data_IF_330030665855
#
_entry.id   IF_330030665855
#
_cell.length_a   1.000
_cell.length_b   1.000
_cell.length_c   1.000
_cell.angle_alpha   90.00
_cell.angle_beta   90.00
_cell.angle_gamma   90.00
#
_symmetry.space_group_name_H-M   'P 1'
#
loop_
_entity.id
_entity.type
_entity.pdbx_description
1 polymer ?
#
# COMPACT_ATOMS: atom_id res chain seq x y z
N UNK A 1 -8.43 38.09 44.82
CA UNK A 1 -7.67 39.41 44.83
C UNK A 1 -6.49 39.17 44.30
N UNK A 2 -5.48 39.85 43.42
CA UNK A 2 -3.77 40.08 42.61
C UNK A 2 -3.19 39.93 43.44
N UNK A 3 -1.64 39.81 42.98
CA UNK A 3 -1.38 38.51 42.94
C UNK A 3 0.37 38.60 43.37
N UNK A 4 1.24 38.09 42.26
CA UNK A 4 3.02 37.88 42.25
C UNK A 4 3.89 37.34 43.48
N UNK A 5 4.96 36.59 42.46
CA UNK A 5 6.47 36.70 43.69
C UNK A 5 7.27 37.01 41.67
N UNK A 6 8.35 37.49 42.01
CA UNK A 6 9.09 37.99 40.80
C UNK A 6 10.22 38.44 40.79
N UNK A 7 11.33 37.88 40.13
CA UNK A 7 13.19 37.74 39.89
C UNK A 7 13.58 37.86 41.28
N UNK A 8 14.83 37.21 41.22
CA UNK A 8 16.10 37.34 39.90
C UNK A 8 17.31 37.15 40.70
N UNK A 9 18.61 36.45 40.05
CA UNK A 9 19.20 37.21 39.21
C UNK A 9 20.23 36.41 38.30
N UNK A 10 21.51 36.62 37.94
CA UNK A 10 22.37 36.75 37.28
C UNK A 10 24.00 36.88 37.43
N UNK A 11 24.77 35.73 37.59
CA UNK A 11 26.30 35.79 37.67
C UNK A 11 26.46 34.33 36.96
N UNK A 12 27.74 34.47 36.08
CA UNK A 12 28.87 35.42 35.71
C UNK A 12 29.62 34.97 34.66
N UNK A 13 30.40 35.92 34.16
CA UNK A 13 31.54 35.74 32.70
C UNK A 13 33.19 35.57 32.88
N UNK A 14 33.20 34.81 32.30
CA UNK A 14 35.28 34.41 31.88
C UNK A 14 36.10 34.67 32.68
N UNK A 15 37.41 34.65 32.02
CA UNK A 15 38.09 34.47 31.01
C UNK A 15 39.52 33.48 30.73
N UNK A 16 39.64 32.79 29.50
CA UNK A 16 40.65 32.89 28.92
C UNK A 16 42.17 32.07 28.87
N UNK A 17 42.56 31.27 28.26
CA UNK A 17 43.96 30.96 27.33
C UNK A 17 45.01 30.38 28.38
N UNK A 18 45.94 29.52 28.30
CA UNK A 18 46.48 29.58 26.49
C UNK A 18 46.62 27.90 26.18
N UNK A 19 46.95 27.24 25.12
CA UNK A 19 48.40 26.78 25.05
C UNK A 19 48.47 26.18 23.66
N UNK A 20 49.74 25.92 23.11
CA UNK A 20 50.14 25.42 21.55
C UNK A 20 51.24 24.74 21.49
N UNK A 21 51.82 23.68 20.82
CA UNK A 21 52.90 23.48 20.32
C UNK A 21 52.96 21.92 19.71
N UNK A 22 53.13 21.65 18.21
CA UNK A 22 54.71 21.37 17.58
C UNK A 22 54.80 20.92 16.00
N UNK A 23 55.66 20.85 15.46
CA UNK A 23 55.39 20.14 13.95
C UNK A 23 56.67 19.91 13.46
N UNK A 24 56.84 19.99 12.24
CA UNK A 24 58.29 19.59 11.28
C UNK A 24 58.02 18.13 10.79
N UNK A 25 58.36 17.09 9.53
CA UNK A 25 59.64 18.37 8.78
C UNK A 25 59.01 18.13 7.46
N UNK A 26 59.76 18.85 6.55
CA UNK A 26 59.38 18.82 4.98
C UNK A 26 61.08 18.66 4.59
N UNK A 27 61.35 18.38 3.48
CA UNK A 27 62.56 18.04 2.64
C UNK A 27 62.43 17.92 1.07
N UNK A 28 62.95 18.80 0.00
CA UNK A 28 62.68 18.47 -1.28
C UNK A 28 63.71 18.52 -2.50
N UNK A 29 63.60 18.31 -3.22
CA UNK A 29 64.09 17.90 -4.59
C UNK A 29 65.49 17.29 -4.58
N UNK A 30 66.24 17.28 -6.03
CA UNK A 30 66.28 17.10 -6.99
C UNK A 30 65.73 15.79 -8.25
N UNK A 31 65.59 15.94 -9.35
CA UNK A 31 65.99 14.89 -10.55
C UNK A 31 65.02 14.41 -11.63
N UNK A 32 65.00 14.93 -12.83
CA UNK A 32 64.40 14.43 -13.95
C UNK A 32 65.67 13.25 -14.38
N UNK A 33 64.84 12.26 -15.17
CA UNK A 33 65.06 11.53 -16.00
C UNK A 33 63.71 10.77 -16.94
N UNK A 34 63.79 10.97 -17.82
CA UNK A 34 62.90 10.09 -19.21
C UNK A 34 62.63 8.77 -19.15
N UNK A 35 61.78 7.67 -19.30
CA UNK A 35 61.29 6.82 -19.63
C UNK A 35 59.91 6.56 -20.37
N UNK A 36 59.85 6.18 -21.52
CA UNK A 36 57.86 5.79 -21.99
C UNK A 36 57.61 4.60 -21.88
N UNK A 37 56.96 4.60 -20.62
CA UNK A 37 55.93 3.12 -20.38
C UNK A 37 54.47 3.28 -20.29
N UNK A 38 53.61 3.22 -21.27
CA UNK A 38 52.53 2.88 -21.11
C UNK A 38 51.90 2.30 -20.42
N UNK A 39 51.03 2.24 -19.61
CA UNK A 39 50.45 1.13 -18.46
C UNK A 39 49.62 0.55 -19.35
N UNK A 40 49.45 -0.69 -19.77
CA UNK A 40 48.34 -0.97 -20.41
C UNK A 40 46.98 -1.49 -19.41
N UNK A 41 46.03 -0.77 -19.18
CA UNK A 41 44.97 -0.64 -19.11
C UNK A 41 43.95 -2.02 -18.87
N UNK A 42 43.99 -2.87 -18.07
CA UNK A 42 43.61 -4.08 -18.14
C UNK A 42 42.13 -3.73 -18.51
N UNK A 43 41.16 -4.69 -18.61
CA UNK A 43 39.57 -4.44 -19.45
C UNK A 43 39.24 -4.63 -17.86
N UNK A 44 38.29 -3.46 -17.30
CA UNK A 44 37.44 -3.86 -16.30
C UNK A 44 36.91 -5.06 -16.14
N UNK A 45 36.92 -5.49 -14.90
CA UNK A 45 35.78 -6.39 -14.84
C UNK A 45 34.81 -6.12 -14.82
N UNK A 46 33.14 -6.85 -15.08
CA UNK A 46 32.43 -6.17 -14.86
C UNK A 46 31.71 -6.11 -13.55
N UNK A 47 32.02 -4.96 -13.64
CA UNK A 47 30.95 -4.49 -11.89
C UNK A 47 29.56 -4.92 -11.99
N UNK A 48 29.11 -5.30 -10.94
CA UNK A 48 27.89 -6.03 -10.20
C UNK A 48 26.76 -5.52 -10.39
N UNK A 49 27.21 -4.35 -11.33
CA UNK A 49 25.92 -3.26 -11.46
C UNK A 49 25.12 -3.52 -12.40
N UNK A 50 24.68 -4.88 -13.01
CA UNK A 50 23.90 -5.15 -13.97
C UNK A 50 22.54 -4.90 -13.64
N UNK A 51 22.12 -4.05 -12.84
CA UNK A 51 20.34 -4.14 -12.60
C UNK A 51 19.86 -3.78 -13.84
N UNK A 52 19.40 -4.65 -14.45
CA UNK A 52 18.63 -4.78 -15.21
C UNK A 52 17.37 -3.65 -15.27
N UNK A 53 17.28 -2.80 -15.62
CA UNK A 53 16.12 -1.54 -15.39
C UNK A 53 15.01 -2.03 -15.84
N UNK A 54 14.80 -3.05 -16.86
CA UNK A 54 13.58 -3.63 -17.06
C UNK A 54 12.91 -4.44 -15.96
N UNK A 55 13.49 -5.07 -14.94
CA UNK A 55 12.91 -5.85 -13.68
C UNK A 55 12.45 -5.39 -12.91
N UNK A 56 12.36 -4.01 -12.87
CA UNK A 56 11.72 -3.06 -11.73
C UNK A 56 10.41 -2.84 -12.35
N UNK A 57 9.51 -2.43 -13.56
CA UNK A 57 8.83 -2.21 -13.85
C UNK A 57 7.91 -3.29 -14.24
N UNK A 58 6.28 -2.51 -13.98
CA UNK A 58 5.36 -3.43 -13.59
C UNK A 58 5.18 -3.38 -15.41
N UNK A 59 3.84 -4.40 -15.55
CA UNK A 59 3.30 -4.38 -17.06
C UNK A 59 3.02 -3.56 -17.39
N UNK A 60 2.85 -3.37 -18.65
CA UNK A 60 1.97 -2.08 -19.05
C UNK A 60 0.36 -2.10 -19.52
N UNK A 61 -0.16 -1.24 -18.13
CA UNK A 61 -0.92 -0.91 -18.03
C UNK A 61 -1.97 -1.50 -16.46
N UNK A 62 -0.79 -1.35 -15.92
CA UNK A 62 -0.89 -2.10 -14.61
C UNK A 62 -1.77 -1.37 -13.77
N UNK A 63 -2.22 -1.55 -11.93
CA UNK A 63 -3.05 -1.23 -11.25
C UNK A 63 -2.59 -1.47 -9.89
N UNK A 64 -2.31 -0.16 -9.19
CA UNK A 64 -1.93 -0.20 -7.64
C UNK A 64 -3.23 -0.61 -7.45
N UNK A 65 -3.94 -1.06 -6.79
CA UNK A 65 -4.91 -1.22 -5.70
C UNK A 65 -5.05 -0.76 -4.56
N UNK A 66 -3.68 -0.19 -4.03
CA UNK A 66 -3.94 0.51 -2.77
C UNK A 66 -3.08 1.55 -2.56
N UNK A 67 -3.37 2.91 -2.62
CA UNK A 67 -2.61 3.66 -2.31
C UNK A 67 -3.11 4.55 -1.13
N UNK A 68 -2.90 6.03 -0.81
CA UNK A 68 -2.96 6.83 0.34
C UNK A 68 -2.61 8.45 -0.25
N UNK A 69 -3.17 9.28 0.19
CA UNK A 69 -2.66 10.53 -0.17
C UNK A 69 -2.93 11.38 1.15
N UNK A 70 -1.87 12.03 1.61
CA UNK A 70 -2.17 12.50 2.71
C UNK A 70 -1.45 13.91 2.77
N UNK A 71 -2.25 14.87 3.38
CA UNK A 71 -2.03 16.58 3.36
C UNK A 71 -2.18 17.00 4.77
N UNK A 72 -1.44 17.08 5.91
CA UNK A 72 -1.29 17.14 7.34
C UNK A 72 -2.22 18.76 7.44
N UNK A 73 -1.79 19.16 6.76
CA UNK A 73 -1.45 20.68 6.74
C UNK A 73 -2.98 21.08 6.23
N UNK A 74 -3.40 20.87 5.03
CA UNK A 74 -5.20 21.23 4.16
C UNK A 74 -5.82 20.75 4.97
N UNK A 75 -5.99 19.53 5.51
CA UNK A 75 -6.57 18.34 6.04
C UNK A 75 -6.24 18.09 7.66
N UNK A 76 -6.27 18.79 8.47
CA UNK A 76 -6.29 18.04 10.03
C UNK A 76 -6.34 16.78 10.69
N UNK A 77 -5.61 15.74 10.62
CA UNK A 77 -6.22 14.16 11.39
C UNK A 77 -6.69 14.50 12.34
N UNK A 78 -7.46 13.70 12.48
CA UNK A 78 -8.39 13.06 13.53
C UNK A 78 -7.82 13.40 14.86
N UNK A 79 -8.20 13.65 16.48
CA UNK A 79 -7.62 13.91 16.94
C UNK A 79 -7.09 12.50 17.82
N UNK A 80 -7.50 11.36 17.91
CA UNK A 80 -7.08 9.83 18.21
C UNK A 80 -6.72 9.26 17.08
N UNK A 81 -5.94 9.79 15.70
CA UNK A 81 -5.05 9.35 14.58
C UNK A 81 -4.37 8.81 15.46
N UNK A 82 -3.96 7.40 14.42
CA UNK A 82 -3.10 6.11 15.56
C UNK A 82 -1.65 6.21 15.05
N UNK A 83 -1.10 7.50 14.44
CA UNK A 83 -0.27 7.94 14.27
C UNK A 83 0.15 9.37 13.14
N UNK A 84 1.09 10.48 13.68
CA UNK A 84 1.24 11.70 12.87
C UNK A 84 2.15 11.68 11.75
N UNK A 85 0.93 11.60 10.65
CA UNK A 85 1.90 11.36 9.15
C UNK A 85 2.53 12.42 8.71
N UNK A 86 3.35 12.60 7.61
CA UNK A 86 3.88 13.39 6.97
C UNK A 86 2.96 13.74 5.64
N UNK A 87 3.27 14.79 5.28
CA UNK A 87 2.64 15.11 3.28
C UNK A 87 2.82 14.10 2.35
N UNK A 88 1.99 13.56 2.15
CA UNK A 88 2.34 12.48 0.75
C UNK A 88 1.15 12.88 -0.36
N UNK A 89 1.58 13.80 -1.42
CA UNK A 89 0.76 14.16 -2.54
C UNK A 89 0.60 13.31 -3.38
N UNK A 90 -0.85 14.28 -4.28
CA UNK A 90 -0.88 13.35 -5.26
C UNK A 90 0.23 13.20 -6.95
N UNK A 91 1.01 14.51 -6.56
CA UNK A 91 2.56 14.76 -7.07
C UNK A 91 3.55 13.67 -6.97
N UNK A 92 3.71 13.47 -5.45
CA UNK A 92 4.86 12.90 -5.24
C UNK A 92 4.48 11.06 -5.53
N UNK A 93 3.03 10.39 -5.47
CA UNK A 93 2.72 9.38 -5.76
C UNK A 93 3.33 9.36 -7.09
N UNK A 94 2.64 9.91 -7.85
CA UNK A 94 1.96 9.90 -9.66
C UNK A 94 3.71 10.03 -10.19
N UNK A 95 5.02 10.14 -9.34
CA UNK A 95 6.15 10.47 -9.41
C UNK A 95 6.82 8.72 -9.40
N UNK A 96 6.23 8.05 -7.90
CA UNK A 96 6.56 7.13 -7.75
C UNK A 96 5.77 5.88 -8.84
N UNK A 97 4.63 5.99 -9.34
CA UNK A 97 3.56 5.10 -9.59
C UNK A 97 4.73 5.24 -10.95
N UNK A 98 5.06 5.97 -11.54
CA UNK A 98 5.60 6.20 -13.29
C UNK A 98 7.30 5.55 -12.86
N UNK A 99 7.75 5.60 -11.93
CA UNK A 99 8.71 5.28 -11.28
C UNK A 99 8.94 2.95 -11.65
N UNK A 100 7.52 2.47 -11.32
CA UNK A 100 7.12 1.39 -11.34
C UNK A 100 6.71 0.75 -12.31
N UNK A 101 6.16 1.82 -13.49
CA UNK A 101 5.47 1.36 -14.57
C UNK A 101 4.11 1.32 -14.56
N UNK A 102 3.58 2.01 -13.74
CA UNK A 102 2.13 1.96 -12.84
C UNK A 102 0.99 3.11 -13.52
N UNK A 103 0.17 2.67 -14.38
CA UNK A 103 -0.63 3.83 -15.33
C UNK A 103 -1.69 3.59 -14.28
N UNK A 104 -2.72 3.07 -13.72
CA UNK A 104 -3.95 2.76 -12.99
C UNK A 104 -3.52 3.29 -11.45
N UNK A 105 -4.68 3.49 -10.66
CA UNK A 105 -4.33 3.51 -9.39
C UNK A 105 -5.88 3.60 -8.26
N UNK A 106 -5.78 3.23 -7.31
CA UNK A 106 -6.67 2.81 -6.24
C UNK A 106 -6.14 3.95 -5.34
N UNK A 107 -6.77 4.96 -4.95
CA UNK A 107 -6.97 5.75 -3.56
C UNK A 107 -7.79 5.51 -2.86
N UNK A 108 -6.85 4.83 -1.33
CA UNK A 108 -7.89 4.55 -0.75
C UNK A 108 -7.82 5.79 0.71
N UNK A 109 -8.85 5.47 1.55
CA UNK A 109 -8.93 6.67 2.24
C UNK A 109 -8.52 6.44 3.39
N UNK A 110 -7.40 7.18 4.18
CA UNK A 110 -6.27 6.51 5.57
C UNK A 110 -7.13 7.08 6.40
N UNK A 111 -7.26 5.87 7.81
CA UNK A 111 -8.13 5.98 9.04
C UNK A 111 -8.00 7.13 9.33
N UNK A 112 -6.88 7.78 9.58
CA UNK A 112 -6.07 9.12 10.25
C UNK A 112 -7.35 10.41 10.00
N UNK A 113 -7.78 10.10 8.76
CA UNK A 113 -9.07 10.90 8.60
C UNK A 113 -10.43 10.82 8.75
N UNK A 114 -11.30 9.79 9.13
CA UNK A 114 -11.87 8.78 9.27
C UNK A 114 -13.19 9.27 8.24
N UNK A 115 -14.14 9.79 7.75
CA UNK A 115 -15.29 10.12 7.45
C UNK A 115 -14.75 10.84 6.36
N UNK A 116 -13.94 12.12 6.75
CA UNK A 116 -13.84 13.27 5.74
C UNK A 116 -12.83 13.15 4.55
N UNK A 117 -13.73 12.22 3.19
CA UNK A 117 -13.19 12.01 2.19
C UNK A 117 -12.44 13.11 1.02
N UNK A 118 -13.01 14.44 1.78
CA UNK A 118 -12.22 15.55 1.10
C UNK A 118 -10.96 15.49 0.03
N UNK A 119 -9.84 15.49 0.77
CA UNK A 119 -9.15 15.21 0.04
C UNK A 119 -8.50 14.08 -0.98
N UNK A 120 -9.30 12.99 -0.58
CA UNK A 120 -9.82 11.82 -1.72
C UNK A 120 -10.29 12.35 -2.85
N UNK A 121 -11.49 13.38 -2.52
CA UNK A 121 -11.99 13.69 -3.37
C UNK A 121 -11.39 14.30 -4.95
N UNK A 122 -11.10 15.72 -3.63
CA UNK A 122 -10.34 16.58 -4.57
C UNK A 122 -8.86 15.59 -5.16
N UNK A 123 -8.38 14.91 -4.98
CA UNK A 123 -7.22 14.05 -5.45
C UNK A 123 -7.68 13.64 -6.72
N UNK A 124 -9.15 13.03 -6.75
CA UNK A 124 -9.61 11.75 -7.85
C UNK A 124 -9.87 12.98 -8.75
N UNK A 125 -10.07 14.22 -8.78
CA UNK A 125 -10.57 15.07 -10.03
C UNK A 125 -9.31 15.37 -10.52
N UNK A 126 -7.95 15.61 -9.43
CA UNK A 126 -6.57 15.96 -9.90
C UNK A 126 -6.05 14.85 -10.69
N UNK A 127 -6.34 13.39 -11.00
CA UNK A 127 -5.97 12.15 -11.29
C UNK A 127 -6.98 11.91 -12.63
N UNK A 128 -8.16 12.32 -12.90
CA UNK A 128 -8.97 12.23 -13.53
C UNK A 128 -9.30 10.62 -13.65
N UNK A 129 -10.93 9.96 -14.09
CA UNK A 129 -11.42 8.81 -14.42
C UNK A 129 -10.93 8.28 -15.19
N UNK A 130 -10.30 8.20 -15.58
CA UNK A 130 -8.91 7.46 -16.64
C UNK A 130 -7.94 6.79 -15.82
N UNK A 131 -7.17 7.41 -14.89
CA UNK A 131 -6.44 6.81 -14.33
C UNK A 131 -6.70 6.37 -13.12
N UNK A 132 -7.51 7.43 -11.94
CA UNK A 132 -7.50 7.26 -10.80
C UNK A 132 -9.47 6.38 -10.40
N UNK A 133 -9.29 5.52 -9.40
CA UNK A 133 -10.58 4.93 -8.71
C UNK A 133 -10.38 5.26 -7.07
N UNK A 134 -11.67 5.46 -6.01
CA UNK A 134 -11.37 6.01 -4.92
C UNK A 134 -11.98 4.95 -4.27
N UNK A 135 -11.57 4.44 -2.56
CA UNK A 135 -12.26 3.90 -1.59
C UNK A 135 -12.49 4.87 -0.81
N UNK A 136 -13.80 5.28 -0.47
CA UNK A 136 -14.15 5.80 0.70
C UNK A 136 -14.38 5.51 2.09
N UNK A 137 -14.18 6.08 3.27
CA UNK A 137 -15.13 5.69 4.44
C UNK A 137 -16.20 6.41 4.71
N UNK A 138 -17.30 5.95 4.45
CA UNK A 138 -18.39 6.61 5.33
C UNK A 138 -19.48 6.15 6.57
N UNK A 139 -20.31 7.05 6.92
CA UNK A 139 -21.78 6.34 7.68
C UNK A 139 -23.14 6.05 6.72
N UNK A 140 -23.35 5.25 6.94
CA UNK A 140 -24.64 4.68 5.88
C UNK A 140 -25.42 5.50 6.36
N UNK A 141 -25.41 5.69 8.03
CA UNK A 141 -27.06 6.76 8.13
C UNK A 141 -26.92 8.39 8.08
N UNK A 142 -25.66 8.74 7.69
CA UNK A 142 -24.96 10.22 7.79
C UNK A 142 -24.29 10.56 6.25
N UNK A 143 -24.94 9.44 4.87
CA UNK A 143 -24.54 9.72 3.89
C UNK A 143 -25.76 9.44 2.99
N UNK A 144 -26.51 10.54 2.09
CA UNK A 144 -27.20 10.06 1.49
C UNK A 144 -26.75 9.68 -0.13
N UNK A 145 -28.00 9.09 -1.02
CA UNK A 145 -27.67 8.07 -2.32
C UNK A 145 -26.90 9.58 -3.25
N UNK A 146 -27.76 10.75 -2.96
CA UNK A 146 -27.05 12.03 -3.65
C UNK A 146 -25.70 12.01 -3.86
N UNK A 147 -25.22 12.14 -2.22
CA UNK A 147 -23.52 12.15 -2.39
C UNK A 147 -23.19 10.88 -2.80
N UNK A 148 -23.92 9.49 -2.53
CA UNK A 148 -23.11 8.40 -3.18
C UNK A 148 -23.09 8.54 -4.88
N UNK A 149 -23.81 9.05 -5.18
CA UNK A 149 -24.02 9.37 -6.67
C UNK A 149 -23.20 9.97 -7.36
N UNK A 150 -22.78 11.53 -6.36
CA UNK A 150 -21.78 12.17 -7.18
C UNK A 150 -20.05 11.70 -6.77
N UNK A 151 -19.90 11.15 -6.01
CA UNK A 151 -18.99 10.04 -4.92
C UNK A 151 -18.42 9.18 -6.50
N UNK A 152 -19.72 8.85 -7.19
CA UNK A 152 -19.31 7.58 -7.75
C UNK A 152 -19.11 8.50 -9.03
N UNK A 153 -19.38 9.56 -9.60
CA UNK A 153 -19.50 10.34 -10.97
C UNK A 153 -17.88 11.03 -10.58
N UNK A 154 -17.44 11.34 -9.51
CA UNK A 154 -16.02 11.69 -9.29
C UNK A 154 -15.13 10.57 -9.67
N UNK A 155 -15.18 8.74 -9.33
CA UNK A 155 -14.64 7.76 -9.66
C UNK A 155 -14.40 7.02 -8.31
N UNK A 156 -15.17 7.08 -7.11
CA UNK A 156 -15.22 5.83 -6.54
C UNK A 156 -15.83 5.44 -6.96
N UNK A 157 -15.23 3.44 -6.06
CA UNK A 157 -15.55 2.54 -7.07
C UNK A 157 -15.70 1.86 -5.76
N UNK A 158 -15.55 2.05 -4.32
CA UNK A 158 -15.91 1.09 -3.28
C UNK A 158 -15.86 1.96 -1.70
N UNK A 159 -16.48 1.05 -0.90
CA UNK A 159 -16.28 1.72 0.67
C UNK A 159 -15.11 0.85 1.29
N UNK A 160 -14.64 1.03 2.23
CA UNK A 160 -13.40 0.25 3.57
C UNK A 160 -14.02 0.67 4.76
N UNK A 161 -13.90 -0.71 5.30
CA UNK A 161 -14.50 -0.75 6.68
C UNK A 161 -13.32 -1.70 7.23
N UNK A 162 -12.71 -1.34 8.37
CA UNK A 162 -11.48 -1.44 8.37
C UNK A 162 -12.02 -2.16 10.41
N UNK A 163 -11.35 -3.74 10.08
CA UNK A 163 -11.67 -4.84 10.85
C UNK A 163 -10.60 -4.81 12.32
N UNK A 164 -10.03 -4.26 11.92
CA UNK A 164 -8.20 -4.29 13.07
C UNK A 164 -8.50 -3.62 14.05
N UNK A 165 -9.63 -2.24 14.28
CA UNK A 165 -9.84 -1.41 15.33
C UNK A 165 -11.49 -2.11 15.92
N UNK A 166 -11.72 -3.12 15.34
CA UNK A 166 -12.66 -4.38 16.23
C UNK A 166 -11.70 -4.61 17.29
N UNK A 167 -12.42 -4.51 18.66
CA UNK A 167 -12.25 -5.33 19.61
C UNK A 167 -12.84 -6.47 19.81
N UNK A 168 -12.32 -7.81 20.04
CA UNK A 168 -12.66 -8.82 20.26
C UNK A 168 -13.97 -9.08 20.83
N UNK A 169 -14.86 -7.91 20.81
CA UNK A 169 -15.90 -8.39 22.09
C UNK A 169 -17.35 -7.59 21.24
N UNK A 170 -17.03 -7.22 20.05
CA UNK A 170 -17.99 -6.41 19.12
C UNK A 170 -18.55 -8.55 18.21
N UNK A 171 -20.04 -8.65 18.59
CA UNK A 171 -20.48 -9.85 17.92
C UNK A 171 -20.45 -9.88 16.40
N UNK A 172 -20.57 -11.37 15.51
CA UNK A 172 -20.35 -11.83 14.64
C UNK A 172 -21.74 -10.96 13.85
N UNK A 173 -23.29 -11.03 14.19
CA UNK A 173 -24.19 -10.43 13.78
C UNK A 173 -24.04 -8.96 13.97
N UNK A 174 -23.21 -7.96 14.77
CA UNK A 174 -22.66 -6.45 14.67
C UNK A 174 -21.94 -6.47 13.32
N UNK A 175 -21.03 -7.38 13.11
CA UNK A 175 -20.32 -7.34 12.09
C UNK A 175 -21.10 -7.60 10.58
N UNK A 176 -21.85 -8.54 10.80
CA UNK A 176 -22.84 -9.06 9.30
C UNK A 176 -23.75 -7.98 9.14
N UNK A 177 -24.48 -7.60 9.94
CA UNK A 177 -25.21 -6.00 10.04
C UNK A 177 -24.53 -4.84 9.26
N UNK A 178 -22.96 -4.94 9.89
CA UNK A 178 -22.38 -3.58 9.18
C UNK A 178 -22.16 -3.57 8.17
N UNK A 179 -21.52 -5.11 7.34
CA UNK A 179 -21.21 -5.57 6.01
C UNK A 179 -22.54 -5.18 5.54
N UNK A 180 -23.46 -5.99 5.82
CA UNK A 180 -25.01 -6.01 4.91
C UNK A 180 -25.01 -3.99 4.57
N UNK A 181 -25.45 -3.42 5.75
CA UNK A 181 -26.11 -2.35 5.55
C UNK A 181 -25.25 -1.41 4.32
N UNK A 182 -23.73 -1.03 4.42
CA UNK A 182 -22.64 -0.98 3.61
C UNK A 182 -22.81 -2.03 2.41
N UNK A 183 -22.94 -3.02 1.92
CA UNK A 183 -23.48 -3.27 0.88
C UNK A 183 -24.52 -2.98 -0.12
N UNK A 184 -25.91 -3.09 0.62
CA UNK A 184 -27.05 -2.26 0.01
C UNK A 184 -27.01 -1.15 -0.10
N UNK A 185 -26.61 -0.20 0.62
CA UNK A 185 -25.65 1.29 0.31
C UNK A 185 -25.02 0.94 -0.88
N UNK A 186 -24.39 0.44 -1.20
CA UNK A 186 -23.40 1.10 -2.29
C UNK A 186 -23.28 0.26 -3.61
N UNK A 187 -24.54 -1.18 -3.56
CA UNK A 187 -24.90 -2.12 -4.61
C UNK A 187 -25.35 -1.45 -6.01
N UNK A 188 -26.31 -0.33 -5.44
CA UNK A 188 -26.72 1.02 -6.99
C UNK A 188 -25.93 0.48 -7.74
N UNK A 189 -24.29 1.53 -7.22
CA UNK A 189 -23.28 1.89 -7.95
C UNK A 189 -21.97 0.78 -8.38
N UNK A 190 -22.61 -0.71 -8.47
CA UNK A 190 -21.83 -1.61 -8.66
C UNK A 190 -20.13 -1.30 -7.71
N UNK A 191 -20.10 -0.60 -6.45
CA UNK A 191 -18.99 -0.88 -6.05
C UNK A 191 -18.44 -1.66 -4.92
N UNK A 192 -16.90 -1.83 -4.21
CA UNK A 192 -16.40 -3.00 -3.67
C UNK A 192 -16.48 -2.77 -2.51
N UNK A 193 -16.75 -3.30 -1.91
CA UNK A 193 -16.59 -3.28 -0.29
C UNK A 193 -14.64 -4.09 -0.60
N UNK A 194 -14.30 -3.11 0.31
CA UNK A 194 -12.98 -3.36 0.98
C UNK A 194 -12.53 -2.96 2.74
N UNK A 195 -12.20 -4.88 2.64
CA UNK A 195 -12.34 -5.17 4.37
C UNK A 195 -10.70 -5.11 4.68
N UNK A 196 -10.59 -4.76 5.06
CA UNK A 196 -9.22 -4.62 6.43
C UNK A 196 -9.10 -5.40 7.58
N UNK A 197 -9.41 -6.77 7.90
CA UNK A 197 -9.63 -7.33 8.77
C UNK A 197 -8.62 -8.34 8.72
N UNK A 198 -8.37 -9.09 10.18
CA UNK A 198 -7.37 -10.27 10.33
C UNK A 198 -7.71 -11.85 10.39
N UNK A 199 -6.84 -12.37 9.31
CA UNK A 199 -7.05 -13.64 8.74
C UNK A 199 -7.90 -14.42 8.82
N UNK A 200 -7.69 -14.69 11.08
CA UNK A 200 -8.68 -15.23 11.38
C UNK A 200 -10.17 -14.65 11.41
N UNK A 201 -10.35 -14.64 11.18
CA UNK A 201 -12.21 -14.02 11.04
C UNK A 201 -12.60 -13.64 9.97
N UNK A 202 -11.83 -14.30 8.93
CA UNK A 202 -12.52 -14.96 7.49
C UNK A 202 -13.82 -16.00 7.86
N UNK A 203 -13.17 -17.07 8.35
CA UNK A 203 -14.19 -17.91 8.58
C UNK A 203 -15.44 -17.56 9.00
N UNK A 204 -15.76 -16.22 10.03
CA UNK A 204 -17.20 -15.87 10.14
C UNK A 204 -17.72 -15.04 9.44
N UNK A 205 -16.52 -14.37 8.38
CA UNK A 205 -17.16 -13.46 7.00
C UNK A 205 -18.15 -14.43 6.19
N UNK A 206 -16.94 -15.70 5.79
CA UNK A 206 -17.44 -16.61 5.10
C UNK A 206 -18.44 -17.11 4.97
N UNK A 207 -19.20 -17.16 6.18
CA UNK A 207 -20.51 -17.64 6.43
C UNK A 207 -22.06 -16.79 5.56
N UNK A 208 -21.66 -14.97 5.34
CA UNK A 208 -23.07 -14.75 5.19
C UNK A 208 -22.23 -13.60 3.92
N UNK A 209 -21.02 -13.12 3.39
CA UNK A 209 -20.45 -12.34 2.39
C UNK A 209 -21.05 -13.10 1.19
N UNK A 210 -21.53 -14.12 0.68
CA UNK A 210 -22.11 -14.88 -0.39
C UNK A 210 -23.57 -13.83 -0.67
N UNK A 211 -24.01 -13.83 0.56
CA UNK A 211 -25.62 -13.00 0.49
C UNK A 211 -25.48 -11.67 0.36
N UNK A 212 -24.04 -11.20 0.49
CA UNK A 212 -24.20 -9.21 0.46
C UNK A 212 -24.42 -8.94 -0.84
N UNK A 213 -24.24 -9.65 -2.28
CA UNK A 213 -24.53 -9.30 -3.58
C UNK A 213 -23.59 -8.10 -3.95
N UNK A 214 -22.46 -7.90 -3.78
CA UNK A 214 -21.61 -7.18 -4.13
C UNK A 214 -20.08 -7.70 -4.35
N UNK A 215 -18.96 -7.20 -4.70
CA UNK A 215 -18.03 -7.20 -4.91
C UNK A 215 -16.80 -7.42 -3.68
N UNK A 216 -16.13 -7.89 -3.01
CA UNK A 216 -15.41 -7.72 -1.93
C UNK A 216 -13.78 -7.83 -2.47
N UNK A 217 -13.23 -7.06 -1.17
CA UNK A 217 -11.51 -7.14 -1.26
C UNK A 217 -11.02 -7.08 -0.38
N UNK A 218 -10.19 -8.39 -0.20
CA UNK A 218 -8.86 -8.06 1.17
C UNK A 218 -8.25 -7.57 0.97
N UNK A 219 -7.73 -6.12 2.18
CA UNK A 219 -6.20 -5.99 2.00
C UNK A 219 -5.06 -6.59 2.26
N UNK A 220 -3.93 -6.84 2.53
CA UNK A 220 -2.82 -6.82 2.76
C UNK A 220 -2.88 -8.15 2.81
N UNK A 221 -2.58 -9.53 1.99
CA UNK A 221 -3.02 -10.80 2.10
C UNK A 221 -4.23 -11.09 2.91
N UNK A 222 -5.21 -10.40 3.43
CA UNK A 222 -5.73 -10.83 4.54
C UNK A 222 -5.71 -10.65 5.72
N UNK A 223 -4.52 -10.21 6.39
CA UNK A 223 -3.92 -10.14 7.41
C UNK A 223 -3.70 -11.10 8.07
N UNK A 224 -2.68 -12.12 7.76
CA UNK A 224 -1.79 -13.27 8.58
C UNK A 224 -1.53 -13.04 9.98
N UNK A 225 -1.85 -13.85 10.68
CA UNK A 225 -1.00 -13.98 12.12
C UNK A 225 0.04 -14.84 11.42
N UNK A 226 1.39 -14.42 10.85
CA UNK A 226 2.34 -15.20 10.40
C UNK A 226 2.91 -15.81 11.46
N UNK A 227 3.42 -17.00 11.71
CA UNK A 227 4.31 -17.86 12.53
C UNK A 227 5.45 -17.13 12.48
N UNK A 228 6.44 -17.49 13.73
CA UNK A 228 7.96 -17.34 13.49
C UNK A 228 8.49 -18.27 12.96
N UNK A 229 9.19 -18.02 11.44
CA UNK A 229 9.98 -18.87 11.05
C UNK A 229 11.03 -20.13 11.66
N UNK A 230 10.34 -21.22 11.51
CA UNK A 230 11.55 -22.46 12.35
C UNK A 230 11.95 -23.19 11.02
N UNK A 231 13.05 -23.18 10.73
CA UNK A 231 13.81 -23.97 9.49
C UNK A 231 13.44 -23.00 8.85
N UNK A 232 13.39 -23.69 7.25
CA UNK A 232 13.11 -23.41 5.52
C UNK A 232 11.34 -22.37 5.34
N UNK A 233 11.33 -21.49 5.36
CA UNK A 233 10.45 -20.27 5.58
C UNK A 233 9.19 -21.12 4.12
N UNK A 234 10.50 -21.47 3.03
CA UNK A 234 9.17 -21.78 1.74
C UNK A 234 8.43 -23.01 2.28
N UNK A 235 8.45 -24.13 3.28
CA UNK A 235 8.30 -24.94 3.80
C UNK A 235 7.04 -25.18 4.58
N UNK A 236 6.47 -24.08 5.06
CA UNK A 236 5.24 -23.67 5.87
C UNK A 236 4.19 -23.68 5.08
N UNK A 237 3.44 -24.62 5.27
CA UNK A 237 2.15 -24.74 4.47
C UNK A 237 1.02 -23.53 4.58
N UNK A 238 0.61 -22.73 3.63
CA UNK A 238 -0.60 -21.85 4.22
C UNK A 238 -1.88 -22.22 4.80
N UNK A 239 -2.19 -23.31 4.84
CA UNK A 239 -3.18 -23.94 5.05
C UNK A 239 -3.28 -23.93 6.61
N UNK A 240 -2.09 -24.44 7.20
CA UNK A 240 -1.90 -24.33 8.37
C UNK A 240 -2.02 -22.31 9.22
N UNK A 241 -2.63 -21.52 8.29
CA UNK A 241 -2.60 -20.34 9.23
C UNK A 241 -4.03 -20.77 9.23
N UNK A 242 -4.61 -19.91 10.55
CA UNK A 242 -6.16 -19.59 10.63
C UNK A 242 -6.62 -18.87 9.93
N UNK A 243 -7.92 -19.35 8.73
CA UNK A 243 -8.51 -18.73 8.01
C UNK A 243 -8.06 -18.45 6.70
N UNK A 244 -7.04 -18.72 6.44
CA UNK A 244 -6.49 -18.89 4.66
C UNK A 244 -7.55 -20.21 4.01
N UNK A 245 -7.38 -21.46 4.65
CA UNK A 245 -8.53 -22.40 3.76
C UNK A 245 -10.27 -21.56 3.86
N UNK A 246 -10.47 -20.50 4.35
CA UNK A 246 -11.88 -19.84 4.12
C UNK A 246 -11.59 -18.54 3.07
N UNK A 247 -10.70 -18.31 3.20
CA UNK A 247 -9.84 -17.26 2.23
C UNK A 247 -9.80 -17.97 0.65
N UNK A 248 -9.05 -18.80 0.55
CA UNK A 248 -9.18 -19.34 -0.57
C UNK A 248 -10.92 -19.92 -1.33
N UNK A 249 -11.33 -20.84 -0.59
CA UNK A 249 -13.08 -20.85 -0.79
C UNK A 249 -13.59 -19.59 -1.47
N UNK A 250 -13.34 -18.59 -0.35
CA UNK A 250 -14.07 -17.21 -1.29
C UNK A 250 -13.26 -16.64 -2.35
N UNK A 251 -12.18 -16.61 -2.44
CA UNK A 251 -12.05 -16.47 -3.74
C UNK A 251 -12.50 -17.19 -4.92
N UNK A 252 -12.53 -18.58 -4.69
CA UNK A 252 -12.96 -19.67 -5.63
C UNK A 252 -14.52 -19.27 -5.92
N UNK A 253 -15.21 -18.83 -5.10
CA UNK A 253 -16.82 -18.11 -4.86
C UNK A 253 -16.94 -16.96 -6.17
N UNK A 254 -15.88 -16.40 -6.51
CA UNK A 254 -15.73 -15.54 -7.33
C UNK A 254 -15.85 -13.89 -7.56
N UNK A 255 -16.15 -13.62 -6.20
CA UNK A 255 -17.10 -12.43 -5.85
C UNK A 255 -16.14 -11.74 -4.65
N UNK A 256 -15.22 -12.56 -4.52
CA UNK A 256 -14.17 -12.14 -3.29
C UNK A 256 -12.69 -12.28 -4.27
N UNK A 257 -11.71 -10.94 -3.84
CA UNK A 257 -10.71 -10.94 -4.30
C UNK A 257 -9.67 -10.84 -2.76
N UNK A 258 -8.45 -10.56 -2.93
CA UNK A 258 -7.26 -10.14 -2.38
C UNK A 258 -6.18 -9.31 -2.64
N UNK A 259 -5.53 -8.54 -1.71
CA UNK A 259 -4.43 -7.70 -2.59
C UNK A 259 -3.20 -8.00 -1.31
N UNK A 260 -2.24 -8.62 -2.60
CA UNK A 260 -0.58 -8.48 -2.51
C UNK A 260 -0.15 -7.27 -2.28
N UNK A 261 0.17 -7.07 -0.91
CA UNK A 261 0.34 -5.47 -0.88
C UNK A 261 0.50 -5.70 0.95
N UNK A 262 1.50 -4.47 1.31
CA UNK A 262 1.94 -4.39 2.58
C UNK A 262 2.85 -5.82 3.37
N UNK A 263 3.19 -5.91 2.38
CA UNK A 263 4.25 -7.82 3.06
C UNK A 263 5.38 -6.93 4.50
N UNK A 264 5.47 -5.98 4.45
CA UNK A 264 6.34 -5.48 5.85
C UNK A 264 5.45 -5.15 7.29
N UNK A 265 4.43 -5.37 6.60
CA UNK A 265 3.34 -5.48 7.84
C UNK A 265 2.94 -6.69 8.34
N UNK A 266 3.36 -7.41 7.64
CA UNK A 266 2.55 -9.35 7.94
C UNK A 266 3.36 -10.07 8.31
N UNK A 267 4.72 -9.96 7.65
CA UNK A 267 5.86 -10.68 7.35
C UNK A 267 6.74 -10.72 8.76
N UNK A 268 7.70 -12.20 8.92
CA UNK A 268 8.42 -12.40 10.15
C UNK A 268 9.72 -12.16 10.06
N UNK A 269 9.91 -12.08 8.52
CA UNK A 269 11.31 -12.35 7.98
C UNK A 269 11.61 -10.17 7.67
N UNK A 270 13.05 -10.18 7.54
CA UNK A 270 13.27 -8.30 7.86
C UNK A 270 13.22 -8.22 5.95
N UNK A 271 13.11 -7.61 5.41
CA UNK A 271 13.03 -6.84 4.20
C UNK A 271 13.97 -6.95 3.23
N UNK A 272 14.06 -7.00 1.93
CA UNK A 272 13.54 -6.46 0.89
C UNK A 272 12.18 -7.15 0.28
N UNK A 273 12.89 -8.94 0.06
CA UNK A 273 11.82 -9.75 -0.42
C UNK A 273 10.45 -10.55 0.58
N UNK A 274 10.69 -10.36 1.64
CA UNK A 274 9.67 -11.26 2.90
C UNK A 274 9.19 -12.30 2.53
N UNK A 275 10.34 -13.26 2.39
CA UNK A 275 10.09 -14.85 1.37
C UNK A 275 9.62 -15.62 2.18
N UNK A 276 8.76 -15.49 3.78
CA UNK A 276 7.92 -15.99 4.78
C UNK A 276 6.44 -16.00 3.79
N UNK A 277 6.01 -14.88 2.66
CA UNK A 277 4.74 -15.03 2.15
C UNK A 277 4.92 -15.41 0.77
N UNK A 278 5.82 -15.99 0.80
CA UNK A 278 5.98 -17.10 -0.89
C UNK A 278 4.97 -17.86 -0.49
N UNK A 279 5.25 -18.71 0.28
CA UNK A 279 4.27 -20.35 0.31
C UNK A 279 2.45 -19.51 -0.18
N UNK A 280 2.28 -18.55 0.72
CA UNK A 280 0.89 -17.86 0.54
C UNK A 280 0.70 -16.81 -0.80
N UNK A 281 1.68 -16.28 -1.56
CA UNK A 281 1.52 -16.04 -2.76
C UNK A 281 1.17 -16.92 -3.59
N UNK A 282 2.40 -17.98 -4.04
CA UNK A 282 2.08 -18.97 -4.58
C UNK A 282 0.95 -20.07 -4.52
N UNK A 283 0.65 -20.06 -3.40
CA UNK A 283 -1.15 -20.65 -2.92
C UNK A 283 -1.88 -19.74 -3.27
N UNK A 284 -2.27 -18.70 -3.91
CA UNK A 284 -2.82 -17.56 -3.73
C UNK A 284 -2.97 -17.87 -5.41
N UNK A 285 -2.08 -17.22 -6.14
CA UNK A 285 -1.31 -17.51 -7.30
C UNK A 285 -2.34 -19.18 -8.01
N UNK A 286 -1.97 -19.66 -7.01
CA UNK A 286 -2.14 -21.47 -7.97
C UNK A 286 -3.85 -21.14 -7.87
N UNK A 287 -4.12 -21.31 -6.67
CA UNK A 287 -5.76 -21.85 -6.36
C UNK A 287 -6.58 -20.99 -6.99
N UNK A 288 -6.47 -19.10 -6.95
CA UNK A 288 -7.08 -18.41 -7.45
C UNK A 288 -6.74 -16.89 -8.22
N UNK A 289 -5.90 -17.90 -9.25
CA UNK A 289 -5.34 -16.63 -10.16
C UNK A 289 -5.56 -15.23 -11.08
N UNK A 290 -7.48 -15.60 -10.91
CA UNK A 290 -8.56 -14.80 -11.02
C UNK A 290 -8.74 -13.98 -10.20
N UNK A 291 -8.10 -13.93 -9.15
CA UNK A 291 -8.54 -12.90 -7.65
C UNK A 291 -7.68 -12.29 -6.50
N UNK A 292 -6.45 -12.26 -7.14
CA UNK A 292 -5.17 -11.93 -6.68
C UNK A 292 -4.96 -10.59 -7.27
N UNK A 293 -5.01 -9.79 -6.58
CA UNK A 293 -4.50 -7.90 -7.25
C UNK A 293 -3.24 -7.69 -6.33
N UNK A 294 -2.19 -6.73 -7.55
CA UNK A 294 -1.23 -6.31 -6.57
C UNK A 294 -1.94 -4.70 -6.27
N UNK A 295 -0.98 -4.42 -4.74
CA UNK A 295 -0.83 -3.00 -4.62
C UNK A 295 0.68 -2.85 -3.74
N UNK A 296 1.06 -1.29 -4.01
CA UNK A 296 2.46 -0.96 -3.09
C UNK A 296 2.02 -0.67 -1.84
N UNK A 297 0.84 -0.37 -1.53
CA UNK A 297 0.13 0.21 0.61
C UNK A 297 1.39 1.74 0.40
N UNK A 298 1.79 2.77 -0.60
CA UNK A 298 2.30 4.24 -0.49
C UNK A 298 1.50 4.90 0.43
N UNK A 299 1.96 5.70 1.13
CA UNK A 299 3.29 5.77 1.02
C UNK A 299 4.40 5.02 2.25
N UNK A 300 3.41 3.92 2.76
CA UNK A 300 4.24 2.91 3.16
C UNK A 300 4.09 3.29 4.84
N UNK A 301 3.11 3.58 5.84
CA UNK A 301 2.50 4.57 6.69
C UNK A 301 3.24 4.08 7.60
N UNK A 302 4.04 4.69 8.36
CA UNK A 302 4.44 3.64 9.74
C UNK A 302 6.10 3.27 9.59
N UNK A 303 5.90 3.27 8.06
CA UNK A 303 7.67 2.55 7.61
C UNK A 303 7.99 3.60 6.52
N UNK A 304 8.63 4.64 7.49
CA UNK A 304 8.75 5.78 6.63
C UNK A 304 10.11 5.46 5.74
N UNK A 305 10.35 6.12 4.72
CA UNK A 305 12.21 5.70 4.03
C UNK A 305 11.94 4.13 3.18
N UNK A 306 10.81 3.09 3.27
CA UNK A 306 10.26 2.12 2.75
C UNK A 306 10.92 1.71 1.66
N UNK A 307 11.48 1.20 0.76
CA UNK A 307 11.63 1.25 -1.08
C UNK A 307 10.54 -0.26 -1.18
N UNK A 308 9.47 -0.20 -2.00
CA UNK A 308 8.39 -1.65 -2.30
C UNK A 308 9.27 -2.25 -3.82
N UNK A 309 10.00 -1.19 -4.33
CA UNK A 309 10.77 -1.77 -5.78
C UNK A 309 11.14 -2.93 -5.84
N UNK A 310 11.93 -3.48 -4.56
CA UNK A 310 12.49 -4.86 -4.26
C UNK A 310 11.20 -6.16 -4.18
N UNK A 311 10.50 -5.65 -3.63
CA UNK A 311 9.31 -6.36 -3.34
C UNK A 311 8.62 -7.00 -4.50
N UNK A 312 8.14 -5.85 -5.33
CA UNK A 312 7.73 -5.44 -6.83
C UNK A 312 8.54 -6.45 -7.80
N UNK A 313 9.90 -6.70 -7.63
CA UNK A 313 10.38 -7.27 -8.44
C UNK A 313 10.72 -8.90 -8.08
N UNK A 314 10.99 -9.48 -6.69
CA UNK A 314 10.27 -10.17 -6.42
C UNK A 314 8.85 -10.96 -6.52
N UNK A 315 7.90 -10.05 -6.26
CA UNK A 315 6.27 -10.90 -6.73
C UNK A 315 6.64 -11.28 -8.74
N UNK A 316 7.33 -10.14 -9.42
CA UNK A 316 7.92 -10.69 -11.03
C UNK A 316 8.58 -11.88 -10.99
N UNK A 317 9.37 -12.11 -10.11
CA UNK A 317 10.05 -13.54 -10.02
C UNK A 317 9.24 -14.57 -9.55
N UNK A 318 7.88 -14.22 -8.86
CA UNK A 318 7.11 -15.32 -8.50
C UNK A 318 5.91 -16.20 -9.30
N UNK A 319 5.88 -15.22 -10.08
CA UNK A 319 4.92 -15.31 -10.92
C UNK A 319 5.71 -15.80 -12.32
N UNK A 320 7.39 -15.76 -12.48
CA UNK A 320 8.18 -16.31 -13.52
C UNK A 320 7.71 -15.90 -15.12
N UNK A 321 7.83 -16.88 -15.75
CA UNK A 321 7.83 -16.45 -17.03
C UNK A 321 5.70 -17.39 -17.47
N UNK A 322 5.08 -17.09 -16.47
CA UNK A 322 3.39 -17.30 -16.65
C UNK A 322 3.50 -15.68 -17.38
N UNK A 323 3.11 -15.24 -18.25
CA UNK A 323 2.69 -14.03 -18.52
C UNK A 323 1.39 -14.04 -18.62
N UNK A 324 1.01 -14.86 -18.32
CA UNK A 324 -0.37 -14.61 -18.41
C UNK A 324 -0.89 -14.43 -16.50
N UNK A 325 -0.16 -15.48 -16.14
CA UNK A 325 -0.29 -14.88 -14.31
C UNK A 325 0.25 -13.54 -14.04
N UNK A 326 1.14 -13.02 -14.60
CA UNK A 326 1.99 -11.51 -14.51
C UNK A 326 0.39 -10.51 -14.71
N UNK A 327 0.13 -10.89 -16.08
CA UNK A 327 -0.87 -9.74 -16.78
C UNK A 327 -2.35 -9.87 -15.00
N UNK A 328 -2.43 -11.28 -15.19
CA UNK A 328 -4.01 -10.92 -14.41
C UNK A 328 -3.43 -10.06 -12.76
N UNK A 329 -2.33 -10.72 -12.31
CA UNK A 329 -2.09 -10.37 -10.74
C UNK A 329 -1.91 -8.66 -11.05
N UNK A 330 -1.24 -8.32 -12.02
CA UNK A 330 -0.58 -6.53 -12.19
C UNK A 330 -1.85 -5.68 -12.89
N UNK A 331 -2.50 -6.41 -13.54
CA UNK A 331 -3.85 -5.32 -14.94
C UNK A 331 -4.87 -6.40 -14.87
N UNK A 332 -5.13 -7.72 -15.13
CA UNK A 332 -6.61 -7.71 -15.27
C UNK A 332 -7.63 -8.46 -14.05
N UNK A 333 -6.81 -9.21 -13.20
CA UNK A 333 -7.60 -9.14 -12.14
C UNK A 333 -8.18 -7.39 -11.46
N UNK A 334 -7.45 -6.22 -11.56
CA UNK A 334 -7.47 -5.05 -10.94
C UNK A 334 -8.71 -4.15 -11.39
N UNK A 335 -8.99 -4.28 -12.66
CA UNK A 335 -9.92 -4.09 -14.31
C UNK A 335 -11.14 -4.98 -13.76
N UNK A 336 -11.27 -5.77 -13.37
CA UNK A 336 -12.48 -6.93 -13.17
C UNK A 336 -12.96 -6.24 -11.80
N UNK A 337 -11.96 -6.08 -10.96
CA UNK A 337 -12.13 -5.63 -9.89
C UNK A 337 -13.11 -4.06 -9.24
N UNK A 338 -12.10 -2.91 -10.16
CA UNK A 338 -12.57 -1.66 -10.41
C UNK A 338 -13.35 -1.12 -11.32
N UNK A 339 -13.55 -1.66 -12.12
CA UNK A 339 -14.18 -0.88 -13.25
C UNK A 339 -15.69 -1.22 -12.70
N UNK A 340 -16.92 -0.64 -13.28
CA UNK A 340 -17.91 -1.13 -12.86
C UNK A 340 -18.67 -1.70 -14.23
N UNK A 341 -19.13 -3.03 -14.08
CA UNK A 341 -20.02 -3.74 -14.74
C UNK A 341 -20.95 -3.29 -15.05
N UNK A 342 -21.66 -2.40 -14.50
CA UNK A 342 -22.69 -1.56 -15.29
C UNK A 342 -22.46 -0.58 -16.61
N UNK A 343 -22.56 -1.23 -17.17
CA UNK A 343 -22.55 -0.35 -19.08
C UNK A 343 -23.94 1.13 -18.91
N UNK A 344 -23.04 1.97 -18.61
CA UNK A 344 -23.60 3.51 -18.89
C UNK A 344 -24.67 3.40 -20.39
N UNK A 345 -26.07 2.58 -19.81
CA UNK A 345 -27.20 2.26 -20.93
C UNK A 345 -27.69 3.80 -21.79
N UNK A 346 -26.95 5.20 -20.63
CA UNK A 346 -27.63 6.39 -20.96
C UNK A 346 -26.56 7.12 -21.60
N UNK A 347 -25.46 6.71 -22.34
CA UNK A 347 -24.39 7.75 -23.13
C UNK A 347 -24.81 8.01 -24.57
N UNK A 348 -26.30 7.60 -25.00
CA UNK A 348 -26.77 7.72 -26.21
C UNK A 348 -28.02 8.57 -26.64
N UNK A 349 -27.94 9.76 -25.59
CA UNK A 349 -28.79 10.79 -25.85
C UNK A 349 -28.16 11.75 -26.79
N UNK A 350 -28.27 12.11 -28.15
CA UNK A 350 -27.64 13.03 -28.93
C UNK A 350 -27.62 14.38 -28.58
N UNK A 351 -26.59 15.68 -28.32
CA UNK A 351 -26.50 16.93 -29.15
C UNK A 351 -25.33 16.92 -29.74
#
# INVERSE_FOLDING_TARGET
MRPLGSLQAYHGLLPLLTAAAHALVAFASVGSRTSSQTPTIGTPQPCLCSFNATKLQLPEGSWDSHFHVIDPVRFPPLRNAAYKPGTHTVWENSVFEHSIGCDHVVMVQPSIYGTNNTLLLESLKAYGPQRARGVVVFDVHNTTEAQLAEWNRIGVRGVRINLQSINATESIERLELTLKVHADAVKPFDWVLQLYAPMELIPSIEAFVPTLGVRIVFDHFGDPKMPQPTGDPQKLDPHSIKGFSAMIRLLKQGRTWVKISGAYRVSKLPGPNYSDLDPLARELFRAAPSRVVYSSDWPHTRFEGLDIRPWNAHLLELVGGDMRLRQKLFRDNARDLWQSTTVNSTLNTKY
#
